data_IF_643514661560
#
_entry.id   IF_643514661560
#
_cell.length_a   1.000
_cell.length_b   1.000
_cell.length_c   1.000
_cell.angle_alpha   90.00
_cell.angle_beta   90.00
_cell.angle_gamma   90.00
#
_symmetry.space_group_name_H-M   'P 1'
#
loop_
_entity.id
_entity.type
_entity.pdbx_description
1 polymer ?
#
# COMPACT_ATOMS: atom_id res chain seq x y z
N UNK A 1 -13.62 1.45 1.95
CA UNK A 1 -12.30 0.90 1.12
C UNK A 1 -12.52 1.05 0.09
N UNK A 2 -11.23 2.01 -0.70
CA UNK A 2 -11.15 2.68 -1.86
C UNK A 2 -10.07 2.11 -2.78
N UNK A 3 -10.97 1.07 -3.24
CA UNK A 3 -9.93 -0.05 -4.09
C UNK A 3 -9.12 0.73 -5.56
N UNK A 4 -8.50 0.05 -5.84
CA UNK A 4 -7.48 0.50 -7.39
C UNK A 4 -8.40 0.29 -8.04
N UNK A 5 -7.94 -0.06 -9.59
CA UNK A 5 -9.34 -0.94 -10.35
C UNK A 5 -9.27 -2.32 -10.56
N UNK A 6 -11.02 -2.25 -10.70
CA UNK A 6 -11.25 -3.53 -10.83
C UNK A 6 -11.17 -4.85 -12.05
N UNK A 7 -10.25 -4.24 -12.27
CA UNK A 7 -9.69 -5.45 -13.71
C UNK A 7 -8.41 -5.57 -13.54
N UNK A 8 -7.94 -4.94 -12.27
CA UNK A 8 -6.58 -5.15 -12.00
C UNK A 8 -6.67 -6.61 -10.97
N UNK A 9 -6.19 -7.89 -11.21
CA UNK A 9 -6.42 -9.25 -10.31
C UNK A 9 -5.80 -8.69 -9.03
N UNK A 10 -4.45 -7.60 -8.89
CA UNK A 10 -3.89 -7.69 -7.65
C UNK A 10 -4.74 -6.81 -6.94
N UNK A 11 -5.40 -5.76 -7.27
CA UNK A 11 -6.80 -5.36 -6.40
C UNK A 11 -7.58 -6.50 -5.96
N UNK A 12 -8.03 -7.58 -6.35
CA UNK A 12 -9.37 -8.63 -5.85
C UNK A 12 -8.28 -9.11 -4.82
N UNK A 13 -6.50 -9.16 -4.77
CA UNK A 13 -6.11 -9.90 -3.82
C UNK A 13 -6.11 -9.26 -2.77
N UNK A 14 -5.65 -7.83 -2.86
CA UNK A 14 -5.71 -7.05 -1.78
C UNK A 14 -7.22 -7.40 -0.73
N UNK A 15 -8.04 -6.90 -2.03
CA UNK A 15 -9.53 -6.98 -1.55
C UNK A 15 -9.75 -8.15 -0.61
N UNK A 16 -9.74 -9.31 -0.93
CA UNK A 16 -9.70 -10.66 -0.37
C UNK A 16 -8.92 -10.81 0.84
N UNK A 17 -8.06 -10.32 1.01
CA UNK A 17 -7.24 -10.26 2.25
C UNK A 17 -7.72 -9.22 3.50
N UNK A 18 -7.85 -7.56 2.83
CA UNK A 18 -8.31 -6.95 4.03
C UNK A 18 -9.94 -7.03 4.26
N UNK A 19 -10.55 -7.88 3.15
CA UNK A 19 -11.95 -8.21 3.98
C UNK A 19 -11.87 -9.51 4.56
N UNK A 20 -10.57 -10.41 4.72
CA UNK A 20 -10.77 -11.34 5.42
C UNK A 20 -10.55 -11.08 6.71
N UNK A 21 -9.38 -9.80 6.97
CA UNK A 21 -9.50 -9.55 8.34
C UNK A 21 -10.27 -8.93 9.30
N UNK A 22 -11.04 -8.30 8.39
CA UNK A 22 -12.18 -7.03 8.92
C UNK A 22 -13.19 -8.11 9.38
N UNK A 23 -13.50 -9.42 8.70
CA UNK A 23 -14.16 -10.21 9.08
C UNK A 23 -13.82 -11.23 10.13
N UNK A 24 -12.21 -11.31 10.35
CA UNK A 24 -11.85 -12.13 11.67
C UNK A 24 -11.87 -11.29 13.06
N UNK A 25 -12.01 -9.80 12.88
CA UNK A 25 -11.86 -9.30 13.55
C UNK A 25 -13.05 -7.87 14.08
N UNK A 26 -14.39 -8.82 13.37
CA UNK A 26 -16.02 -8.25 13.42
C UNK A 26 -15.83 -6.70 13.04
N UNK A 27 -14.97 -6.06 11.95
CA UNK A 27 -14.87 -4.89 12.00
C UNK A 27 -15.78 -4.91 10.27
N UNK A 28 -16.95 -3.21 10.72
CA UNK A 28 -17.91 -3.60 9.76
C UNK A 28 -17.31 -2.46 8.57
N UNK A 29 -17.31 -2.77 7.14
CA UNK A 29 -16.89 -2.34 6.09
C UNK A 29 -18.21 -1.35 5.67
N UNK A 30 -18.24 0.00 5.87
CA UNK A 30 -19.04 0.98 5.64
C UNK A 30 -19.79 1.40 4.07
N UNK A 31 -18.99 1.15 3.48
CA UNK A 31 -18.77 1.28 1.96
C UNK A 31 -17.70 0.73 1.16
N UNK A 32 -17.61 0.51 -0.16
CA UNK A 32 -16.48 0.33 -0.84
C UNK A 32 -16.46 1.08 -2.58
N UNK A 33 -15.47 1.61 -3.05
CA UNK A 33 -15.67 1.38 -4.33
C UNK A 33 -14.37 1.16 -5.00
N UNK A 34 -14.04 1.34 -6.43
CA UNK A 34 -13.00 1.03 -7.13
C UNK A 34 -12.74 2.42 -8.01
N UNK A 35 -11.32 2.95 -7.99
CA UNK A 35 -11.26 3.63 -8.52
C UNK A 35 -10.19 3.37 -10.27
N UNK A 36 -11.16 3.48 -10.90
CA UNK A 36 -10.98 3.21 -12.59
C UNK A 36 -9.64 3.87 -13.28
N UNK A 37 -8.80 3.04 -13.87
CA UNK A 37 -7.96 3.05 -14.09
C UNK A 37 -6.64 3.61 -13.65
N UNK A 38 -6.83 3.08 -11.98
CA UNK A 38 -5.77 3.75 -10.70
C UNK A 38 -6.00 5.69 -10.52
N UNK A 39 -7.17 6.20 -10.97
CA UNK A 39 -7.27 7.42 -10.92
C UNK A 39 -7.36 7.92 -9.88
N UNK A 40 -6.39 8.64 -8.95
CA UNK A 40 -6.74 8.61 -7.64
C UNK A 40 -7.47 9.72 -7.25
N UNK A 41 -7.78 10.76 -8.26
CA UNK A 41 -9.31 11.94 -8.34
C UNK A 41 -10.33 10.85 -7.80
N UNK A 42 -10.73 10.06 -8.34
CA UNK A 42 -11.96 9.03 -7.91
C UNK A 42 -12.00 8.89 -6.11
N UNK A 43 -10.62 8.60 -5.66
CA UNK A 43 -11.12 8.59 -4.44
C UNK A 43 -11.22 10.00 -3.67
N UNK A 44 -11.03 11.41 -4.07
CA UNK A 44 -11.03 12.61 -3.75
C UNK A 44 -12.41 12.80 -4.12
N UNK A 45 -12.67 12.17 -4.94
CA UNK A 45 -14.44 12.77 -5.59
C UNK A 45 -15.45 11.81 -4.73
N UNK A 46 -15.02 11.04 -4.45
CA UNK A 46 -15.53 10.16 -3.29
C UNK A 46 -15.69 10.54 -2.18
N UNK A 47 -15.11 11.10 -1.26
CA UNK A 47 -14.26 11.85 -0.11
C UNK A 47 -15.40 12.94 -0.09
N UNK A 48 -15.80 13.66 -1.46
CA UNK A 48 -16.47 14.75 -1.35
C UNK A 48 -17.57 14.57 -1.55
N UNK A 49 -18.46 13.47 -2.40
CA UNK A 49 -19.71 13.51 -2.43
C UNK A 49 -20.40 12.10 -1.28
N UNK A 50 -19.28 11.79 -0.73
CA UNK A 50 -19.71 11.00 0.50
C UNK A 50 -19.64 11.33 1.97
N UNK A 51 -19.30 12.24 2.20
CA UNK A 51 -18.63 12.64 3.18
C UNK A 51 -19.93 12.55 4.59
N UNK A 52 -21.31 11.82 4.45
CA UNK A 52 -22.01 11.10 5.60
C UNK A 52 -21.48 10.14 5.82
N UNK A 53 -20.78 8.87 4.46
CA UNK A 53 -20.26 7.66 5.35
C UNK A 53 -19.16 7.83 5.45
N UNK A 54 -18.10 9.01 5.01
CA UNK A 54 -16.76 9.51 5.66
C UNK A 54 -16.65 9.62 7.08
N UNK A 55 -17.65 10.45 7.22
CA UNK A 55 -17.77 10.96 8.89
C UNK A 55 -17.84 10.32 9.70
N UNK A 56 -18.75 9.06 9.24
CA UNK A 56 -18.76 7.64 10.53
C UNK A 56 -17.53 6.86 10.59
N UNK A 57 -16.79 6.88 9.50
CA UNK A 57 -15.43 5.98 9.71
C UNK A 57 -14.15 6.46 9.96
N UNK A 58 -14.10 5.18 11.26
CA UNK A 58 -12.70 5.29 12.14
C UNK A 58 -11.74 4.99 10.85
N UNK A 59 -11.75 4.51 9.83
CA UNK A 59 -10.72 4.55 8.89
C UNK A 59 -10.78 4.12 7.28
N UNK A 60 -10.18 4.21 6.97
CA UNK A 60 -9.87 4.53 5.20
C UNK A 60 -8.89 3.60 4.66
N UNK A 61 -9.01 2.70 4.17
CA UNK A 61 -7.95 1.80 3.25
C UNK A 61 -8.34 2.09 2.36
N UNK A 62 -7.24 2.86 1.60
CA UNK A 62 -6.33 2.81 0.23
C UNK A 62 -5.88 1.74 -0.80
N UNK A 63 -6.07 1.63 -1.91
CA UNK A 63 -5.44 0.43 -2.78
C UNK A 63 -4.15 0.79 -2.85
N UNK A 64 -3.39 1.71 -2.66
CA UNK A 64 -2.03 2.62 -3.00
C UNK A 64 -1.87 4.12 -2.36
N UNK A 65 -0.89 4.34 -2.55
CA UNK A 65 -0.32 5.92 -1.82
C UNK A 65 -0.97 6.84 -2.42
N UNK A 66 -1.47 7.03 -3.87
CA UNK A 66 -1.70 7.45 -4.99
C UNK A 66 -3.19 8.10 -4.48
N UNK A 67 -4.32 7.02 -4.17
CA UNK A 67 -5.17 7.30 -3.40
C UNK A 67 -5.39 7.96 -2.23
N UNK A 68 -4.77 7.10 -1.10
CA UNK A 68 -4.12 8.31 -0.39
C UNK A 68 -3.91 9.08 -0.01
N UNK A 69 -3.05 9.91 -0.83
CA UNK A 69 -2.88 11.05 -1.38
C UNK A 69 -3.98 11.97 -1.24
N UNK A 70 -4.97 11.62 -2.26
CA UNK A 70 -6.15 12.46 -2.56
C UNK A 70 -7.36 12.56 -1.86
N UNK A 71 -7.15 11.39 -0.78
CA UNK A 71 -8.26 11.12 0.15
C UNK A 71 -7.77 12.11 1.23
N UNK A 72 -6.08 11.85 1.78
CA UNK A 72 -5.62 13.21 2.79
C UNK A 72 -5.96 14.22 2.40
N UNK A 73 -5.55 14.65 1.01
CA UNK A 73 -5.87 16.09 0.84
C UNK A 73 -7.21 16.09 1.19
N UNK A 74 -8.16 15.59 0.48
CA UNK A 74 -9.83 15.99 0.82
C UNK A 74 -10.04 16.22 2.30
N UNK A 75 -9.76 15.05 3.26
CA UNK A 75 -9.73 15.33 4.83
C UNK A 75 -9.11 16.60 5.27
N UNK A 76 -8.36 16.84 4.60
CA UNK A 76 -7.36 18.10 4.99
C UNK A 76 -8.52 19.36 4.65
N UNK A 77 -9.09 19.43 3.73
CA UNK A 77 -9.82 20.29 3.15
C UNK A 77 -11.18 20.69 4.42
N UNK A 78 -11.28 19.22 4.69
CA UNK A 78 -12.15 19.17 5.85
C UNK A 78 -12.08 19.07 7.28
N UNK A 79 -10.99 19.15 7.56
CA UNK A 79 -10.37 19.54 8.74
C UNK A 79 -10.28 18.05 9.58
N UNK A 80 -10.16 17.04 8.89
CA UNK A 80 -10.38 15.70 9.57
C UNK A 80 -9.30 14.72 9.35
N UNK A 81 -8.31 15.68 8.75
CA UNK A 81 -6.72 14.88 8.19
C UNK A 81 -6.59 14.45 9.47
N UNK A 82 -5.78 13.38 9.95
CA UNK A 82 -5.64 12.82 11.59
C UNK A 82 -6.42 12.32 12.42
N UNK A 83 -8.13 12.59 12.02
CA UNK A 83 -9.23 11.99 12.99
C UNK A 83 -9.37 10.74 12.53
N UNK A 84 -9.41 10.11 10.54
CA UNK A 84 -9.70 9.56 10.38
C UNK A 84 -8.17 8.86 9.75
N UNK A 85 -8.06 7.34 10.40
CA UNK A 85 -7.20 6.85 10.26
C UNK A 85 -6.81 6.37 8.39
N UNK A 86 -5.83 6.54 7.88
CA UNK A 86 -5.50 6.59 6.46
C UNK A 86 -4.71 5.22 5.91
N UNK A 87 -4.82 4.38 5.79
CA UNK A 87 -3.59 3.57 5.04
C UNK A 87 -3.86 3.20 3.52
N UNK A 88 -2.44 3.32 3.17
CA UNK A 88 -1.97 2.41 2.14
C UNK A 88 -1.27 2.00 1.35
N UNK A 89 -0.29 1.09 0.54
CA UNK A 89 0.61 0.73 -0.37
C UNK A 89 1.51 1.32 -1.08
N UNK A 90 2.82 1.08 -1.00
CA UNK A 90 3.46 1.37 -1.90
C UNK A 90 5.00 2.37 -1.85
N UNK A 91 4.60 2.78 -0.49
CA UNK A 91 5.63 3.51 0.64
C UNK A 91 6.45 4.67 -0.50
N UNK A 92 5.25 5.19 -1.02
CA UNK A 92 5.87 6.65 -1.38
C UNK A 92 6.27 7.43 -0.67
N UNK A 93 7.16 8.39 -0.91
CA UNK A 93 7.76 9.18 -0.36
C UNK A 93 6.86 10.48 0.19
N UNK A 94 6.10 10.89 -0.47
CA UNK A 94 4.49 11.55 0.27
C UNK A 94 3.99 10.71 1.21
N UNK A 95 4.00 9.71 1.19
CA UNK A 95 3.19 8.78 2.06
C UNK A 95 4.14 8.61 3.26
N UNK A 96 5.16 8.43 3.52
CA UNK A 96 6.03 8.37 3.98
C UNK A 96 6.15 10.07 5.09
N UNK A 97 6.37 10.46 4.42
CA UNK A 97 6.22 12.19 4.72
C UNK A 97 4.56 12.17 5.68
N UNK A 98 3.59 11.91 5.32
CA UNK A 98 2.20 11.80 6.28
C UNK A 98 2.28 10.84 7.23
N UNK A 99 3.04 9.88 7.27
CA UNK A 99 2.94 9.05 8.15
C UNK A 99 3.88 9.59 9.19
N UNK A 100 5.06 10.22 9.09
CA UNK A 100 5.70 10.89 10.16
C UNK A 100 4.68 12.56 10.72
N UNK A 101 4.14 12.74 9.96
CA UNK A 101 3.08 13.87 10.02
C UNK A 101 1.85 13.40 11.12
N UNK A 102 1.91 12.09 10.73
CA UNK A 102 0.29 11.93 11.10
C UNK A 102 -0.64 11.85 10.90
N UNK A 103 -0.66 12.08 9.61
CA UNK A 103 -2.00 11.78 8.93
C UNK A 103 -2.40 10.95 7.93
N UNK A 104 -1.20 9.63 7.78
CA UNK A 104 -1.43 8.54 7.05
C UNK A 104 -0.80 7.85 8.16
N UNK A 105 -1.68 6.24 8.75
CA UNK A 105 -0.96 5.80 9.58
C UNK A 105 -0.15 4.68 9.13
N UNK A 106 -0.14 4.16 7.91
CA UNK A 106 0.68 3.08 7.84
C UNK A 106 0.78 2.70 5.81
N UNK A 107 1.70 2.04 5.24
CA UNK A 107 2.00 2.11 4.27
C UNK A 107 2.23 0.62 4.19
N UNK A 108 2.04 -0.09 2.60
CA UNK A 108 2.54 -1.62 2.48
C UNK A 108 4.08 -1.35 1.96
N UNK A 109 5.21 -1.31 2.42
CA UNK A 109 6.52 -1.62 1.61
C UNK A 109 6.94 -2.95 0.96
N UNK A 110 7.23 -2.56 -0.18
CA UNK A 110 7.29 -3.97 -1.31
C UNK A 110 8.86 -3.69 -2.05
N UNK A 111 9.81 -4.56 -1.30
CA UNK A 111 11.16 -4.39 -1.17
C UNK A 111 11.52 -4.37 -2.98
N UNK A 112 11.50 -3.88 -4.07
CA UNK A 112 11.60 -4.07 -5.51
C UNK A 112 12.64 -3.61 -5.82
N UNK A 113 13.87 -3.77 -5.28
CA UNK A 113 15.23 -4.07 -5.65
C UNK A 113 15.18 -5.55 -5.15
N UNK A 114 14.68 -6.20 -3.98
CA UNK A 114 14.89 -7.71 -3.82
C UNK A 114 14.32 -8.39 -5.14
N UNK A 115 12.67 -7.68 -5.42
CA UNK A 115 12.15 -8.42 -6.51
C UNK A 115 13.00 -8.53 -8.17
N UNK A 116 13.55 -7.33 -8.39
CA UNK A 116 14.39 -6.99 -9.76
C UNK A 116 15.58 -8.10 -9.41
N UNK A 117 16.56 -8.28 -8.50
CA UNK A 117 17.51 -9.19 -8.26
C UNK A 117 17.12 -10.95 -8.21
N UNK A 118 15.66 -10.69 -7.78
CA UNK A 118 15.50 -12.63 -7.48
C UNK A 118 15.24 -12.48 -8.82
N UNK A 119 14.28 -11.91 -9.60
CA UNK A 119 13.61 -11.86 -10.93
C UNK A 119 15.09 -12.20 -12.16
N UNK A 120 15.93 -11.51 -11.72
CA UNK A 120 17.19 -11.09 -12.77
C UNK A 120 18.03 -13.02 -12.38
N UNK A 121 18.05 -13.13 -10.93
CA UNK A 121 18.48 -14.63 -10.53
C UNK A 121 18.17 -15.40 -11.43
N UNK A 122 16.40 -15.79 -11.33
CA UNK A 122 15.81 -16.53 -12.10
C UNK A 122 15.68 -16.15 -13.42
N UNK A 123 15.99 -15.39 -14.30
CA UNK A 123 16.23 -15.37 -15.53
C UNK A 123 17.25 -15.61 -15.95
N UNK A 124 19.01 -15.52 -15.16
CA UNK A 124 20.35 -16.04 -15.12
C UNK A 124 19.96 -17.93 -15.65
N UNK A 125 19.65 -18.38 -14.24
CA UNK A 125 19.04 -19.72 -14.14
C UNK A 125 18.82 -20.39 -15.09
N UNK A 126 17.61 -20.09 -15.25
CA UNK A 126 16.76 -20.35 -16.81
C UNK A 126 17.69 -20.78 -18.36
N UNK A 127 18.48 -19.01 -18.37
CA UNK A 127 18.98 -19.40 -19.60
C UNK A 127 20.38 -20.43 -19.34
N UNK A 128 20.74 -20.43 -18.23
CA UNK A 128 21.39 -21.18 -18.32
C UNK A 128 21.31 -23.16 -18.24
N UNK A 129 20.36 -23.08 -18.02
CA UNK A 129 19.82 -24.43 -17.87
C UNK A 129 19.82 -24.97 -16.93
N UNK A 130 19.45 -24.28 -15.38
CA UNK A 130 19.84 -24.97 -14.18
C UNK A 130 18.28 -24.42 -13.41
N UNK A 131 18.29 -25.16 -12.59
CA UNK A 131 17.28 -25.36 -11.22
C UNK A 131 17.11 -24.37 -10.89
N UNK A 132 15.74 -23.92 -10.55
CA UNK A 132 15.00 -22.42 -10.14
C UNK A 132 15.58 -22.69 -8.55
N UNK A 133 15.74 -21.83 -7.82
CA UNK A 133 15.92 -21.51 -5.92
C UNK A 133 14.65 -22.66 -5.49
N UNK A 134 15.36 -23.22 -4.39
CA UNK A 134 14.53 -24.38 -3.86
C UNK A 134 13.58 -23.68 -2.90
N UNK A 135 13.18 -22.02 -2.66
CA UNK A 135 12.23 -21.82 -2.40
C UNK A 135 10.87 -21.44 -3.19
N UNK A 136 10.83 -22.10 -4.36
CA UNK A 136 10.49 -21.98 -5.63
C UNK A 136 8.96 -22.81 -5.36
N UNK A 137 8.23 -22.66 -4.86
CA UNK A 137 6.64 -22.83 -4.96
C UNK A 137 6.07 -23.34 -6.73
N UNK A 138 5.04 -24.20 -6.54
CA UNK A 138 4.38 -23.74 -8.12
C UNK A 138 3.02 -23.63 -7.45
N UNK A 139 2.52 -22.66 -8.36
CA UNK A 139 1.24 -22.05 -7.95
C UNK A 139 0.03 -22.53 -9.42
N UNK A 140 -1.45 -22.08 -9.37
CA UNK A 140 -2.20 -22.54 -10.58
C UNK A 140 -2.46 -20.75 -11.08
N UNK A 141 -2.02 -20.59 -12.07
CA UNK A 141 -2.75 -19.71 -13.14
C UNK A 141 -3.53 -19.71 -14.16
N UNK A 142 -4.86 -19.77 -14.20
CA UNK A 142 -5.60 -20.12 -15.04
C UNK A 142 -5.54 -21.66 -15.34
N UNK A 143 -5.40 -22.28 -16.21
CA UNK A 143 -4.66 -23.94 -16.96
C UNK A 143 -3.79 -23.90 -16.62
N UNK A 144 -2.44 -23.36 -16.30
CA UNK A 144 -0.93 -23.40 -16.41
C UNK A 144 -0.66 -23.33 -14.83
N UNK A 145 0.29 -24.32 -14.67
CA UNK A 145 1.08 -25.05 -13.05
C UNK A 145 2.05 -23.89 -13.58
N UNK A 146 2.78 -22.87 -12.47
CA UNK A 146 3.57 -21.67 -12.93
C UNK A 146 4.61 -21.81 -11.54
N UNK A 147 5.67 -21.46 -11.39
CA UNK A 147 7.20 -21.67 -10.81
C UNK A 147 6.70 -20.42 -10.54
N UNK A 148 6.93 -19.84 -8.85
CA UNK A 148 6.66 -19.21 -8.15
C UNK A 148 7.45 -18.57 -6.81
N UNK A 149 8.16 -17.50 -6.82
CA UNK A 149 8.66 -16.98 -5.53
C UNK A 149 8.15 -15.96 -4.72
N UNK A 150 7.38 -16.20 -3.70
CA UNK A 150 7.05 -15.10 -2.96
C UNK A 150 7.98 -13.95 -2.32
N UNK A 151 7.87 -13.08 -2.52
CA UNK A 151 8.95 -12.08 -1.59
C UNK A 151 7.48 -10.98 -0.37
N UNK A 152 8.38 -11.29 0.95
CA UNK A 152 7.78 -10.64 1.71
C UNK A 152 7.99 -9.01 1.39
N UNK A 153 6.42 -8.38 1.93
CA UNK A 153 6.35 -7.50 2.29
C UNK A 153 6.10 -7.12 3.72
N UNK A 154 6.59 -5.52 3.65
CA UNK A 154 6.69 -4.63 5.03
C UNK A 154 5.48 -3.82 5.43
N UNK A 155 4.59 -4.30 6.62
CA UNK A 155 3.77 -2.36 7.08
C UNK A 155 5.12 -1.56 7.69
N UNK A 156 4.70 -0.55 7.10
CA UNK A 156 5.52 0.49 7.53
C UNK A 156 4.73 1.87 8.15
N UNK A 157 4.87 1.84 9.15
CA UNK A 157 4.32 3.04 10.49
C UNK A 157 5.15 3.77 10.72
N UNK A 158 4.96 4.78 11.85
CA UNK A 158 5.78 5.72 12.18
C UNK A 158 6.63 4.94 13.46
N UNK A 159 6.49 3.76 13.84
CA UNK A 159 7.61 3.36 14.62
C UNK A 159 8.59 2.58 14.39
N UNK A 160 8.43 1.96 12.68
CA UNK A 160 9.64 1.57 12.11
C UNK A 160 10.08 2.22 10.52
N UNK A 161 9.22 2.90 9.86
CA UNK A 161 9.51 3.53 9.03
C UNK A 161 11.11 4.11 8.78
N UNK A 162 12.27 4.67 10.08
CA UNK A 162 13.75 4.71 10.10
C UNK A 162 14.49 3.19 9.52
N UNK A 163 13.79 2.04 10.25
CA UNK A 163 14.59 1.06 10.05
C UNK A 163 14.52 0.47 8.81
N UNK A 164 13.13 0.80 8.50
CA UNK A 164 12.65 0.13 7.39
C UNK A 164 12.27 0.75 6.02
N UNK A 165 12.25 1.97 5.92
CA UNK A 165 12.64 2.96 4.91
C UNK A 165 13.40 3.79 4.50
N UNK A 166 14.43 4.33 5.89
CA UNK A 166 15.43 4.96 5.67
C UNK A 166 16.92 4.12 5.71
N UNK A 167 16.89 3.02 6.40
CA UNK A 167 17.40 2.36 6.92
C UNK A 167 18.24 1.55 5.55
N UNK A 168 17.25 0.75 4.61
CA UNK A 168 17.41 0.75 3.44
C UNK A 168 17.86 1.08 2.29
N UNK A 169 17.73 2.94 2.60
CA UNK A 169 18.17 3.72 1.21
C UNK A 169 16.87 4.04 0.36
N UNK A 170 15.74 3.31 0.80
CA UNK A 170 14.95 3.55 -0.23
C UNK A 170 14.40 4.86 -0.49
N UNK A 171 14.40 5.58 0.61
CA UNK A 171 14.13 7.37 0.45
C UNK A 171 15.18 7.96 2.02
N UNK A 172 15.58 9.17 1.51
CA UNK A 172 16.79 9.59 2.09
C UNK A 172 15.73 10.50 3.69
N UNK A 173 16.40 10.55 4.68
CA UNK A 173 15.78 10.87 5.65
C UNK A 173 15.52 12.37 5.45
N UNK A 174 16.18 13.21 5.09
CA UNK A 174 15.65 14.90 4.74
C UNK A 174 14.52 14.95 4.27
N UNK A 175 14.46 14.17 3.52
CA UNK A 175 13.28 13.88 2.60
C UNK A 175 11.89 13.41 3.34
N UNK A 176 11.93 12.51 3.24
CA UNK A 176 11.10 11.99 4.81
C UNK A 176 10.51 12.71 6.07
N UNK A 177 11.38 13.55 6.57
CA UNK A 177 11.06 14.12 7.64
C UNK A 177 11.17 15.91 7.33
N UNK A 178 10.34 16.53 5.47
CA UNK A 178 11.12 17.38 5.04
C UNK A 178 9.81 17.95 5.50
N UNK A 179 8.95 18.35 6.28
CA UNK A 179 8.12 19.02 6.30
C UNK A 179 7.72 18.76 7.97
N UNK A 180 8.62 17.97 8.94
CA UNK A 180 8.54 18.07 10.24
C UNK A 180 10.03 18.25 10.56
N UNK A 181 10.78 18.83 10.37
CA UNK A 181 12.12 18.19 10.62
C UNK A 181 12.81 18.45 12.04
N UNK A 182 11.99 18.87 13.04
CA UNK A 182 11.75 18.55 14.34
C UNK A 182 11.94 17.66 14.91
N UNK A 183 11.10 16.99 14.44
CA UNK A 183 11.03 15.01 14.49
C UNK A 183 11.93 13.91 13.93
N UNK A 184 13.06 14.56 13.40
CA UNK A 184 13.61 13.95 12.66
C UNK A 184 14.54 13.22 13.80
N UNK A 185 14.74 11.98 13.87
CA UNK A 185 15.86 11.29 15.19
C UNK A 185 17.18 11.70 14.66
#
# INVERSE_FOLDING_TARGET
MLGGSAVDSNVAMVEKGFRKVMEDHQVTILDSMHADGWKAELAAAYVYDHMDVVSEADAIMCGNDDLASKVVHALKEKRMAGDIMVVGQDADLEACQRIVEGTQVMTVYKPVEKLAQKATECAVLLAEGKELPEETVTIESGNYQVPYIGLEHISVDKTNINDVIIGSGFHLKEDVYLNVPAEMP
#
